data_IF_207770841065
#
_entry.id   IF_207770841065
#
_cell.length_a   1.000
_cell.length_b   1.000
_cell.length_c   1.000
_cell.angle_alpha   90.00
_cell.angle_beta   90.00
_cell.angle_gamma   90.00
#
_symmetry.space_group_name_H-M   'P 1'
#
loop_
_entity.id
_entity.type
_entity.pdbx_description
1 polymer ?
#
# COMPACT_ATOMS: atom_id res chain seq x y z
N UNK A 1 -10.22 9.37 -29.99
CA UNK A 1 -9.51 9.65 -28.79
C UNK A 1 -8.19 8.63 -28.49
N UNK A 2 -7.03 9.15 -28.57
CA UNK A 2 -5.86 8.24 -28.33
C UNK A 2 -5.90 7.74 -26.68
N UNK A 3 -5.32 7.01 -26.48
CA UNK A 3 -4.94 6.16 -24.78
C UNK A 3 -4.40 6.84 -24.15
N UNK A 4 -3.78 7.85 -24.21
CA UNK A 4 -3.11 8.98 -23.27
C UNK A 4 -4.68 10.11 -22.82
N UNK A 5 -5.43 10.61 -24.00
CA UNK A 5 -6.30 11.41 -23.27
C UNK A 5 -7.41 10.82 -22.67
N UNK A 6 -7.90 9.45 -22.90
CA UNK A 6 -8.49 8.36 -22.32
C UNK A 6 -7.91 8.45 -20.83
N UNK A 7 -6.60 8.12 -20.75
CA UNK A 7 -6.06 8.28 -18.95
C UNK A 7 -5.89 8.91 -18.24
N UNK A 8 -5.94 10.24 -18.81
CA UNK A 8 -5.65 11.62 -18.40
C UNK A 8 -7.10 12.44 -17.71
N UNK A 9 -7.96 11.65 -18.76
CA UNK A 9 -9.72 11.31 -18.15
C UNK A 9 -9.61 10.97 -17.01
N UNK A 10 -9.22 9.04 -16.92
CA UNK A 10 -9.65 8.18 -16.21
C UNK A 10 -9.25 9.04 -15.01
N UNK A 11 -7.42 9.20 -14.83
CA UNK A 11 -6.59 10.18 -13.67
C UNK A 11 -8.06 11.28 -13.02
N UNK A 12 -8.23 12.13 -13.95
CA UNK A 12 -8.97 13.24 -13.48
C UNK A 12 -10.56 12.23 -12.59
N UNK A 13 -10.83 11.48 -12.90
CA UNK A 13 -12.30 10.55 -12.48
C UNK A 13 -12.36 9.98 -11.27
N UNK A 14 -10.57 9.52 -11.67
CA UNK A 14 -10.23 8.58 -10.13
C UNK A 14 -10.15 10.25 -8.86
N UNK A 15 -8.97 11.10 -9.54
CA UNK A 15 -9.00 12.01 -8.62
C UNK A 15 -10.35 13.02 -7.81
N UNK A 16 -10.87 12.92 -8.91
CA UNK A 16 -12.56 13.30 -7.93
C UNK A 16 -13.27 12.63 -7.12
N UNK A 17 -12.63 11.34 -7.26
CA UNK A 17 -13.89 10.12 -6.67
C UNK A 17 -15.17 10.01 -6.91
N UNK A 18 -15.26 10.26 -8.47
CA UNK A 18 -15.95 10.26 -9.24
C UNK A 18 -16.49 8.51 -9.86
N UNK A 19 -17.09 7.57 -9.41
CA UNK A 19 -17.03 6.37 -9.84
C UNK A 19 -17.75 6.17 -11.02
N UNK A 20 -19.20 6.79 -11.27
CA UNK A 20 -20.07 6.30 -12.42
C UNK A 20 -18.70 6.84 -13.48
N UNK A 21 -17.94 7.66 -13.35
CA UNK A 21 -17.38 8.40 -14.00
C UNK A 21 -16.28 7.53 -14.73
N UNK A 22 -15.61 7.10 -13.62
CA UNK A 22 -14.58 5.82 -13.90
C UNK A 22 -14.98 4.55 -14.32
N UNK A 23 -16.55 4.40 -13.79
CA UNK A 23 -17.21 3.15 -14.75
C UNK A 23 -17.41 3.01 -16.43
N UNK A 24 -17.71 4.50 -16.71
CA UNK A 24 -18.28 4.81 -17.92
C UNK A 24 -17.36 5.11 -18.48
N UNK A 25 -15.59 5.30 -18.23
CA UNK A 25 -14.60 4.84 -18.96
C UNK A 25 -14.16 4.03 -19.56
N UNK A 26 -14.49 3.26 -18.90
CA UNK A 26 -13.72 1.55 -18.41
C UNK A 26 -14.62 1.15 -19.14
N UNK A 27 -16.13 1.35 -18.93
CA UNK A 27 -16.72 0.23 -20.30
C UNK A 27 -16.57 0.82 -21.74
N UNK A 28 -16.43 2.22 -22.00
CA UNK A 28 -16.35 2.63 -23.23
C UNK A 28 -14.87 2.10 -23.89
N UNK A 29 -13.59 2.15 -23.21
CA UNK A 29 -12.64 1.63 -23.47
C UNK A 29 -12.04 0.43 -22.78
N UNK A 30 -12.57 -0.85 -22.69
CA UNK A 30 -12.18 -1.95 -22.41
C UNK A 30 -10.89 -2.82 -22.72
N UNK A 31 -10.43 -1.44 -24.02
CA UNK A 31 -9.04 -2.10 -24.20
C UNK A 31 -7.98 -1.50 -24.08
N UNK A 32 -7.96 -0.78 -23.10
CA UNK A 32 -7.28 0.20 -22.18
C UNK A 32 -6.71 -0.86 -20.85
N UNK A 33 -5.16 -0.48 -21.46
CA UNK A 33 -4.11 -0.94 -20.35
C UNK A 33 -3.94 -0.18 -19.32
N UNK A 34 -4.61 -0.49 -18.46
CA UNK A 34 -4.53 -0.28 -16.95
C UNK A 34 -2.93 -0.13 -15.99
N UNK A 35 -2.11 -1.24 -17.11
CA UNK A 35 -1.00 -1.42 -16.09
C UNK A 35 -0.21 -0.82 -17.34
N UNK A 36 -0.15 -0.33 -18.40
CA UNK A 36 0.50 0.90 -19.16
C UNK A 36 1.37 1.96 -18.54
N UNK A 37 2.51 1.36 -18.29
CA UNK A 37 3.36 2.26 -16.98
C UNK A 37 3.66 4.12 -18.34
N UNK A 38 3.14 3.84 -19.34
CA UNK A 38 3.78 4.53 -20.37
C UNK A 38 2.83 5.69 -20.17
N UNK A 39 1.51 5.30 -19.66
CA UNK A 39 0.32 6.44 -19.92
C UNK A 39 0.11 6.76 -18.67
N UNK A 40 0.77 6.63 -17.15
CA UNK A 40 0.46 7.59 -15.97
C UNK A 40 1.59 8.38 -16.49
N UNK A 41 0.99 9.48 -15.36
CA UNK A 41 1.69 10.94 -15.14
C UNK A 41 2.74 10.69 -14.07
N UNK A 42 1.89 10.37 -13.21
CA UNK A 42 2.48 10.43 -11.60
C UNK A 42 2.57 9.25 -10.79
N UNK A 43 1.25 8.36 -11.05
CA UNK A 43 1.11 7.17 -9.95
C UNK A 43 -0.15 6.08 -11.13
N UNK A 44 0.00 5.29 -11.49
CA UNK A 44 -1.16 4.16 -11.41
C UNK A 44 -2.56 4.44 -10.63
N UNK A 45 -3.61 4.67 -11.37
CA UNK A 45 -4.95 4.80 -10.75
C UNK A 45 -5.35 4.19 -9.75
N UNK A 46 -4.94 2.71 -9.70
CA UNK A 46 -5.39 1.83 -8.39
C UNK A 46 -4.23 2.55 -7.01
N UNK A 47 -2.69 2.90 -7.20
CA UNK A 47 -2.30 3.71 -6.38
C UNK A 47 -2.60 4.74 -5.74
N UNK A 48 -3.64 5.09 -6.74
CA UNK A 48 -3.55 6.62 -6.19
C UNK A 48 -5.20 6.67 -5.31
N UNK A 49 -6.45 5.57 -5.42
CA UNK A 49 -6.98 5.56 -5.38
C UNK A 49 -7.25 4.73 -4.15
N UNK A 50 -6.24 3.77 -3.67
CA UNK A 50 -5.67 2.95 -2.32
C UNK A 50 -5.26 3.86 -1.62
N UNK A 51 -4.84 5.12 -1.80
CA UNK A 51 -3.62 6.06 -0.89
C UNK A 51 -4.86 6.85 -0.39
N UNK A 52 -5.51 7.42 -1.15
CA UNK A 52 -6.68 8.39 -1.29
C UNK A 52 -8.03 7.45 0.27
N UNK A 53 -8.40 6.06 -0.27
CA UNK A 53 -9.43 5.97 0.63
C UNK A 53 -10.45 5.77 -0.17
N UNK A 54 -10.41 5.81 -1.92
CA UNK A 54 -11.49 5.75 -2.30
C UNK A 54 -11.79 4.06 -3.01
N UNK A 55 -13.04 3.20 -1.73
CA UNK A 55 -13.05 1.90 -2.04
C UNK A 55 -13.65 1.36 -3.34
N UNK A 56 -14.55 1.98 -3.41
CA UNK A 56 -15.58 1.79 -4.52
C UNK A 56 -14.84 1.78 -6.08
N UNK A 57 -13.21 3.15 -6.06
CA UNK A 57 -12.45 2.78 -7.36
C UNK A 57 -12.29 1.89 -7.40
N UNK A 58 -11.09 1.97 -6.12
CA UNK A 58 -10.46 0.87 -5.63
C UNK A 58 -10.93 -0.99 -6.47
N UNK A 59 -12.39 -1.38 -6.47
CA UNK A 59 -12.85 -2.08 -6.54
C UNK A 59 -13.22 -1.90 -7.63
N UNK A 60 -13.50 -1.12 -8.31
CA UNK A 60 -14.06 -0.98 -9.89
C UNK A 60 -12.47 -0.99 -10.59
N UNK A 61 -11.38 -0.55 -10.24
CA UNK A 61 -10.11 -0.51 -10.84
C UNK A 61 -9.56 -2.35 -11.08
N UNK A 62 -9.86 -2.84 -9.89
CA UNK A 62 -9.47 -4.28 -9.51
C UNK A 62 -10.10 -5.08 -10.64
N UNK A 63 -11.58 -4.70 -10.91
CA UNK A 63 -12.80 -5.64 -11.89
C UNK A 63 -12.59 -5.60 -12.94
N UNK A 64 -11.81 -4.36 -13.67
CA UNK A 64 -11.03 -4.33 -15.07
C UNK A 64 -9.55 -4.00 -15.09
N UNK A 65 -8.86 -5.48 -14.09
CA UNK A 65 -7.49 -5.95 -14.21
C UNK A 65 -6.59 -5.12 -14.04
N UNK A 66 -6.69 -4.11 -13.44
CA UNK A 66 -5.24 -3.26 -12.79
C UNK A 66 -4.66 -3.55 -12.02
N UNK A 67 -3.70 -3.85 -12.37
CA UNK A 67 -2.44 -4.68 -11.39
C UNK A 67 -2.18 -4.40 -10.15
N UNK A 68 -2.38 -5.41 -8.89
CA UNK A 68 -2.62 -4.88 -7.40
C UNK A 68 -1.25 -4.80 -6.79
N UNK A 69 0.00 -5.39 -7.86
CA UNK A 69 1.46 -5.11 -7.40
C UNK A 69 1.97 -4.15 -8.34
N UNK A 70 1.27 -3.20 -8.92
CA UNK A 70 1.92 -1.85 -9.57
C UNK A 70 2.47 -1.20 -8.89
N UNK A 71 3.82 -0.69 -9.19
CA UNK A 71 4.76 0.19 -9.06
C UNK A 71 5.26 0.65 -9.84
N UNK A 72 5.60 2.09 -9.74
CA UNK A 72 5.76 3.14 -10.93
C UNK A 72 7.07 3.38 -10.32
N UNK A 73 8.34 3.84 -10.77
CA UNK A 73 9.51 4.48 -10.56
C UNK A 73 9.81 4.42 -8.81
N UNK A 74 9.69 2.97 -8.19
CA UNK A 74 9.98 3.14 -6.84
C UNK A 74 8.77 3.84 -6.37
N UNK A 75 7.89 3.96 -6.49
CA UNK A 75 7.16 5.05 -5.57
C UNK A 75 6.33 4.43 -4.29
N UNK A 76 5.25 3.77 -4.14
CA UNK A 76 4.54 2.61 -3.39
C UNK A 76 3.25 1.82 -4.34
N UNK A 77 3.70 0.73 -3.80
CA UNK A 77 2.25 -0.16 -4.20
C UNK A 77 1.04 0.49 -3.63
N UNK A 78 -0.38 0.13 -4.31
CA UNK A 78 -1.69 0.69 -3.72
C UNK A 78 -1.88 -0.59 -2.40
N UNK A 79 -1.17 -2.06 -1.96
CA UNK A 79 -1.01 -1.85 -0.62
C UNK A 79 -0.40 -1.36 0.35
N UNK A 80 0.82 -0.52 0.10
CA UNK A 80 1.48 0.68 0.95
C UNK A 80 0.84 1.74 0.75
N UNK A 81 0.34 2.13 0.00
CA UNK A 81 -0.57 3.44 0.09
C UNK A 81 -1.94 3.13 0.94
N UNK A 82 -3.19 2.49 0.78
CA UNK A 82 -3.82 1.70 1.53
C UNK A 82 -3.46 1.56 3.22
N UNK A 83 -2.36 1.45 3.62
CA UNK A 83 -2.04 1.02 5.11
C UNK A 83 -1.22 2.52 5.16
N UNK A 84 -0.76 3.36 4.99
CA UNK A 84 -0.27 4.60 4.90
C UNK A 84 -1.33 5.68 5.45
N UNK A 85 -2.72 5.32 4.85
CA UNK A 85 -3.46 6.17 4.80
C UNK A 85 -4.38 5.67 5.60
N UNK A 86 -4.31 4.88 6.72
CA UNK A 86 -5.37 3.64 7.74
C UNK A 86 -6.56 2.98 6.86
N UNK A 87 -6.68 2.92 5.69
CA UNK A 87 -7.66 2.21 4.69
C UNK A 87 -7.96 0.30 4.62
N UNK A 88 -8.07 0.29 6.29
CA UNK A 88 -8.13 -1.24 6.81
C UNK A 88 -8.84 -2.15 5.37
N UNK A 89 -10.24 -1.46 5.03
CA UNK A 89 -10.95 -2.22 4.22
C UNK A 89 -10.28 -2.19 2.67
N UNK A 90 -9.91 -1.26 1.75
CA UNK A 90 -8.72 -1.51 0.96
C UNK A 90 -7.91 -2.35 1.17
N UNK A 91 -7.35 -2.66 2.43
CA UNK A 91 -5.97 -3.46 2.40
C UNK A 91 -6.48 -4.60 2.37
N UNK A 92 -7.76 -4.97 2.91
CA UNK A 92 -8.49 -6.43 3.14
C UNK A 92 -8.48 -6.93 1.62
N UNK A 93 -9.22 -5.84 0.83
CA UNK A 93 -9.68 -6.09 -0.81
C UNK A 93 -8.17 -6.45 -1.45
N UNK A 94 -6.85 -5.68 -1.50
CA UNK A 94 -6.09 -5.68 -2.14
C UNK A 94 -5.31 -6.89 -1.75
N UNK A 95 -5.34 -7.94 -0.75
CA UNK A 95 -4.78 -8.89 -0.06
C UNK A 95 -5.58 -9.50 -0.48
N UNK A 96 -6.93 -9.69 -0.50
CA UNK A 96 -7.93 -10.54 -1.33
C UNK A 96 -7.62 -10.88 -2.81
N UNK A 97 -7.29 -9.97 -3.19
CA UNK A 97 -7.11 -10.20 -4.83
C UNK A 97 -5.24 -10.10 -5.21
N UNK A 98 -4.69 -10.73 -4.31
CA UNK A 98 -3.27 -11.22 -4.62
C UNK A 98 -1.94 -10.01 -4.02
N UNK A 99 -2.31 -9.21 -3.74
CA UNK A 99 -1.19 -8.22 -3.21
C UNK A 99 -0.29 -8.87 -2.51
N UNK A 100 1.22 -8.58 -2.86
CA UNK A 100 2.25 -9.41 -2.34
C UNK A 100 2.60 -8.31 -0.99
N UNK A 101 1.98 -8.67 0.33
CA UNK A 101 2.37 -8.57 1.63
C UNK A 101 3.58 -8.21 2.24
N UNK A 102 4.57 -8.91 1.70
CA UNK A 102 5.73 -8.74 1.69
C UNK A 102 6.78 -7.42 0.43
N UNK A 103 5.84 -7.25 -0.23
CA UNK A 103 6.73 -6.05 -1.22
C UNK A 103 7.59 -5.27 -0.64
N UNK A 104 9.11 -5.28 -1.14
CA UNK A 104 9.93 -4.47 -0.94
C UNK A 104 9.32 -2.86 -1.78
N UNK A 105 8.79 -2.15 -1.24
CA UNK A 105 8.52 -0.26 -1.48
C UNK A 105 9.77 0.26 -1.76
N UNK A 106 9.98 0.95 -3.25
CA UNK A 106 11.45 1.03 -3.54
C UNK A 106 12.29 1.95 -2.81
N UNK A 107 11.73 2.65 -1.75
CA UNK A 107 12.47 3.59 -0.92
C UNK A 107 12.81 3.14 0.22
N UNK A 108 12.47 2.43 0.88
CA UNK A 108 12.92 1.78 2.52
C UNK A 108 12.01 0.93 3.01
N UNK A 109 10.49 0.86 3.29
CA UNK A 109 9.44 0.51 3.92
C UNK A 109 8.56 -0.64 3.02
N UNK A 110 8.64 -1.64 4.17
CA UNK A 110 7.39 -2.66 4.02
C UNK A 110 6.14 -1.86 4.67
N UNK A 111 4.84 -2.34 3.89
CA UNK A 111 3.40 -2.30 4.70
C UNK A 111 3.55 -2.13 5.78
N UNK A 112 4.20 -3.55 6.53
CA UNK A 112 4.60 -3.07 8.02
C UNK A 112 4.53 -2.51 8.70
N UNK A 113 6.23 -1.93 8.25
CA UNK A 113 7.07 -0.91 8.61
C UNK A 113 6.04 0.55 8.85
N UNK A 114 5.56 0.58 7.94
CA UNK A 114 4.71 1.66 7.70
C UNK A 114 3.53 2.26 8.51
N UNK A 115 2.93 1.14 8.69
CA UNK A 115 1.70 1.40 9.74
C UNK A 115 2.28 0.97 11.06
N UNK A 116 3.07 0.44 11.58
CA UNK A 116 3.68 0.05 12.91
C UNK A 116 4.30 2.03 13.53
N UNK A 117 4.97 2.70 12.26
CA UNK A 117 5.61 3.55 12.27
C UNK A 117 4.16 4.74 13.07
N UNK A 118 3.14 4.54 12.29
CA UNK A 118 1.87 5.59 11.99
C UNK A 118 1.06 5.30 12.97
N UNK A 119 1.21 4.31 13.90
CA UNK A 119 0.24 3.62 15.24
C UNK A 119 -1.24 3.24 14.44
N UNK A 120 -1.51 2.25 13.17
CA UNK A 120 -1.96 1.72 12.21
C UNK A 120 -2.28 0.71 13.34
N UNK A 121 -2.86 0.46 14.11
CA UNK A 121 -2.96 -0.58 14.96
C UNK A 121 -3.93 -2.31 14.30
N UNK A 122 -5.24 -1.77 13.74
CA UNK A 122 -5.68 -2.36 13.14
C UNK A 122 -5.13 -3.23 12.09
N UNK A 123 -4.81 -2.43 11.31
CA UNK A 123 -3.89 -2.89 9.92
C UNK A 123 -2.69 -3.40 10.46
N UNK A 124 -1.99 -3.53 11.47
CA UNK A 124 -0.85 -3.59 12.18
C UNK A 124 -1.14 -5.09 12.10
N UNK A 125 -2.54 -5.64 12.95
CA UNK A 125 -3.21 -6.86 13.31
C UNK A 125 -3.28 -7.67 12.27
N UNK A 126 -3.81 -6.96 11.20
CA UNK A 126 -4.29 -7.38 10.01
C UNK A 126 -3.26 -8.36 9.03
N UNK A 127 -2.05 -7.84 9.06
CA UNK A 127 -0.95 -7.58 8.14
C UNK A 127 -0.24 -8.89 8.32
N UNK A 128 -0.01 -8.90 10.10
CA UNK A 128 0.62 -10.43 11.00
C UNK A 128 -0.47 -11.64 10.83
N UNK A 129 -1.62 -10.73 11.12
CA UNK A 129 -2.51 -12.82 10.40
C UNK A 129 -2.64 -13.29 8.90
N UNK A 130 -2.25 -12.04 8.15
CA UNK A 130 -2.03 -12.41 6.51
C UNK A 130 -0.72 -13.03 5.97
N UNK A 131 0.34 -12.93 7.27
CA UNK A 131 1.75 -13.65 7.20
C UNK A 131 2.46 -12.53 6.67
N UNK A 132 2.30 -11.04 7.26
CA UNK A 132 3.20 -10.36 6.97
C UNK A 132 4.76 -10.44 8.01
N UNK A 133 5.63 -10.69 7.27
CA UNK A 133 7.19 -10.56 7.83
C UNK A 133 7.07 -9.47 9.05
N UNK A 134 7.28 -10.18 9.82
CA UNK A 134 7.34 -9.22 11.40
C UNK A 134 8.63 -8.90 11.76
N UNK A 135 9.55 -9.27 11.24
CA UNK A 135 11.06 -8.69 11.43
C UNK A 135 11.94 -8.16 10.39
N UNK A 136 10.95 -7.71 9.12
CA UNK A 136 11.49 -6.76 8.03
C UNK A 136 12.16 -5.58 8.64
N UNK A 137 13.28 -5.93 7.83
CA UNK A 137 14.28 -4.68 8.41
C UNK A 137 14.15 -3.76 7.18
N UNK A 138 13.94 -2.07 7.65
CA UNK A 138 14.15 -1.38 6.40
C UNK A 138 15.98 -0.91 6.09
N UNK A 139 15.62 -0.76 4.87
CA UNK A 139 16.87 -0.83 4.00
C UNK A 139 17.63 0.31 4.27
N UNK A 140 17.30 1.72 5.22
CA UNK A 140 18.21 2.73 5.38
C UNK A 140 18.91 2.68 6.86
N UNK A 141 18.11 2.36 7.62
CA UNK A 141 17.71 2.36 9.19
C UNK A 141 17.83 1.16 9.74
N UNK A 142 17.60 0.36 8.89
CA UNK A 142 17.44 -1.50 9.37
C UNK A 142 16.49 -1.76 10.49
N UNK A 143 16.01 -0.88 10.82
CA UNK A 143 14.50 -0.72 11.82
C UNK A 143 13.42 -1.75 11.21
N UNK A 144 13.12 -2.90 12.44
CA UNK A 144 12.29 -3.90 12.52
C UNK A 144 10.59 -2.70 12.49
N UNK A 145 9.46 -3.44 12.49
CA UNK A 145 8.54 -3.01 12.54
C UNK A 145 8.26 -2.54 14.23
N UNK A 146 8.74 -3.53 15.32
CA UNK A 146 8.72 -3.60 16.58
C UNK A 146 9.75 -2.29 16.76
N UNK A 147 10.73 -1.77 16.24
CA UNK A 147 11.66 -0.35 16.50
C UNK A 147 10.97 0.96 16.23
N UNK A 148 10.31 0.34 14.62
CA UNK A 148 9.32 2.27 14.58
C UNK A 148 8.38 2.19 15.07
N UNK A 149 7.69 1.14 15.75
CA UNK A 149 6.77 1.25 16.84
C UNK A 149 6.62 2.22 18.53
N UNK A 150 8.23 1.42 18.87
CA UNK A 150 8.76 2.13 19.89
C UNK A 150 9.49 3.51 19.38
N UNK A 151 9.98 3.69 18.11
CA UNK A 151 10.20 5.10 18.09
C UNK A 151 9.35 6.48 18.05
N UNK A 152 8.36 5.57 17.50
CA UNK A 152 7.13 6.46 17.36
C UNK A 152 6.52 6.30 18.70
N UNK A 153 6.66 5.45 19.93
CA UNK A 153 5.82 5.73 21.02
C UNK A 153 4.58 5.23 20.85
N UNK A 154 4.01 4.35 19.74
CA UNK A 154 3.02 3.27 19.80
C UNK A 154 2.53 2.21 20.71
N UNK A 155 2.93 2.21 21.79
CA UNK A 155 3.24 1.31 23.01
C UNK A 155 2.00 0.05 22.75
N UNK A 156 0.44 0.24 22.38
CA UNK A 156 0.40 -0.55 21.81
C UNK A 156 0.22 -1.79 21.15
N UNK A 157 0.88 -1.28 19.89
CA UNK A 157 1.49 -1.91 18.65
C UNK A 157 3.13 -3.04 19.01
N UNK A 158 3.58 -2.09 19.89
CA UNK A 158 4.67 -2.20 20.69
C UNK A 158 4.63 -3.76 21.57
N UNK A 159 3.68 -3.78 22.02
CA UNK A 159 3.52 -4.81 23.36
C UNK A 159 2.95 -6.18 22.33
N UNK A 160 1.89 -5.78 21.32
CA UNK A 160 1.63 -6.54 20.20
C UNK A 160 2.06 -6.92 19.73
N UNK A 161 3.67 -6.74 19.35
CA UNK A 161 4.54 -7.28 18.49
C UNK A 161 5.48 -8.12 18.73
N UNK A 162 5.60 -7.64 20.14
CA UNK A 162 6.65 -8.47 21.40
C UNK A 162 5.56 -9.75 21.59
N UNK A 163 4.48 -9.97 21.92
CA UNK A 163 3.58 -10.55 21.86
C UNK A 163 4.10 -11.81 20.87
N UNK A 164 3.43 -11.02 19.83
CA UNK A 164 3.74 -12.21 18.55
C UNK A 164 5.21 -12.95 18.26
N UNK A 165 6.30 -11.74 18.54
CA UNK A 165 7.56 -12.54 18.52
C UNK A 165 8.51 -11.71 17.88
N UNK A 166 8.37 -10.55 17.59
CA UNK A 166 8.81 -9.71 16.92
C UNK A 166 10.15 -8.98 17.90
N UNK A 167 11.22 -9.13 16.82
CA UNK A 167 12.40 -8.75 17.34
C UNK A 167 13.35 -7.67 17.23
N UNK A 168 13.57 -6.67 17.96
CA UNK A 168 14.28 -4.97 18.24
C UNK A 168 15.42 -5.66 17.34
N UNK A 169 16.09 -4.58 16.67
CA UNK A 169 16.98 -4.35 16.19
C UNK A 169 17.81 -3.43 16.87
N UNK A 170 17.01 -2.67 17.68
CA UNK A 170 17.80 -1.17 18.08
C UNK A 170 18.46 -1.49 19.21
N UNK A 171 18.41 -2.55 19.80
CA UNK A 171 18.61 -3.49 21.36
C UNK A 171 20.27 -4.27 21.16
N UNK A 172 20.24 -4.22 19.63
CA UNK A 172 21.60 -5.02 18.96
C UNK A 172 22.47 -4.13 18.46
N UNK A 173 22.27 -2.76 18.03
CA UNK A 173 22.81 -1.60 17.69
C UNK A 173 23.85 -1.13 19.09
N UNK A 174 23.18 -1.41 20.07
CA UNK A 174 23.95 -0.13 21.72
C UNK A 174 24.33 -1.90 22.70
N UNK A 175 24.30 -2.82 22.27
CA UNK A 175 24.59 -3.82 23.27
C UNK A 175 26.07 -4.46 22.91
N UNK A 176 26.72 -3.80 21.70
CA UNK A 176 28.23 -4.11 21.49
C UNK A 176 29.29 -3.35 21.84
N UNK A 177 29.13 -3.29 23.23
CA UNK A 177 30.16 -3.06 24.28
C UNK A 177 30.98 -3.94 24.95
#
# INVERSE_FOLDING_TARGET
>A
MNNKEIYIKLEKAVGDNNVQEVSNILDQHSDLDLNDENLYTLHPPLCRAAKKGFYEICKTLIQYGADVNCIKDRLFSPLWGASSGNHLEIVKLLIENGADINAYESSTTAALNEVAAKGHFEIVRYLIEKGADINRLTTTLLFSPLDWSISSGHNEISLFLKEKGALSNICLLYTSD
#
